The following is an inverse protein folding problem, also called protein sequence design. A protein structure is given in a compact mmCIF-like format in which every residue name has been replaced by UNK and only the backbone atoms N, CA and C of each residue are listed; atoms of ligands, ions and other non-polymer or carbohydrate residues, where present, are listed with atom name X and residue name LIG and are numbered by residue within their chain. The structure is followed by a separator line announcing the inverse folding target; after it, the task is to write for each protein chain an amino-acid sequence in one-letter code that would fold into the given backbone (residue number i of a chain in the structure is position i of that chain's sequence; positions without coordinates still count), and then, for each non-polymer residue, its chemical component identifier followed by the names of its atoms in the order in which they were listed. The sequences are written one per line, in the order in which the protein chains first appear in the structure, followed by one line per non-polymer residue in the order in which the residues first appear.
data_IF_556130320990
#
_entry.id   IF_556130320990
#
_cell.length_a   1.000
_cell.length_b   1.000
_cell.length_c   1.000
_cell.angle_alpha   90.00
_cell.angle_beta   90.00
_cell.angle_gamma   90.00
#
_symmetry.space_group_name_H-M   'P 1'
#
loop_
_entity.id
_entity.type
_entity.pdbx_description
1 polymer ?
#
# COMPACT_ATOMS: atom_id res chain seq x y z
N UNK A 1 -8.53 -23.50 -7.90
CA UNK A 1 -7.66 -23.97 -9.28
C UNK A 1 -8.89 -23.76 -10.39
N UNK A 2 -9.87 -23.61 -10.13
CA UNK A 2 -10.90 -23.61 -11.57
C UNK A 2 -11.03 -22.25 -11.89
N UNK A 3 -10.54 -21.22 -11.42
CA UNK A 3 -11.59 -19.83 -11.81
C UNK A 3 -10.29 -19.29 -12.82
N UNK A 4 -8.84 -19.55 -12.65
CA UNK A 4 -7.91 -19.01 -13.38
C UNK A 4 -7.84 -19.54 -14.73
N UNK A 5 -8.27 -20.60 -14.84
CA UNK A 5 -8.63 -20.88 -16.53
C UNK A 5 -9.55 -19.99 -17.27
N UNK A 6 -10.60 -19.53 -16.70
CA UNK A 6 -12.09 -18.75 -17.58
C UNK A 6 -11.04 -17.65 -17.79
N UNK A 7 -10.60 -17.15 -16.82
CA UNK A 7 -9.96 -15.58 -17.52
C UNK A 7 -8.71 -15.90 -18.33
N UNK A 8 -7.80 -16.77 -18.48
CA UNK A 8 -7.01 -16.93 -19.23
C UNK A 8 -7.56 -17.67 -20.70
N UNK A 9 -8.66 -18.08 -20.65
CA UNK A 9 -9.10 -18.34 -22.05
C UNK A 9 -9.55 -17.13 -23.09
N UNK A 10 -10.19 -16.24 -22.39
CA UNK A 10 -10.61 -15.02 -23.34
C UNK A 10 -9.39 -13.84 -23.15
N UNK A 11 -8.06 -14.56 -22.66
CA UNK A 11 -7.17 -13.41 -23.20
C UNK A 11 -6.10 -13.86 -24.02
N UNK A 12 -6.25 -14.52 -24.39
CA UNK A 12 -4.90 -15.60 -25.35
C UNK A 12 -4.93 -14.64 -26.68
N UNK A 13 -5.69 -13.93 -27.16
CA UNK A 13 -5.83 -13.62 -28.95
C UNK A 13 -5.36 -11.64 -28.44
N UNK A 14 -6.13 -11.07 -27.49
CA UNK A 14 -6.28 -9.63 -27.53
C UNK A 14 -5.53 -9.00 -26.42
N UNK A 15 -4.72 -7.96 -26.53
CA UNK A 15 -3.66 -7.19 -25.43
C UNK A 15 -4.67 -6.53 -24.69
N UNK A 16 -5.72 -5.56 -25.57
CA UNK A 16 -6.76 -4.96 -24.85
C UNK A 16 -7.89 -5.90 -23.77
N UNK A 17 -8.31 -6.72 -24.14
CA UNK A 17 -8.50 -7.95 -23.26
C UNK A 17 -8.27 -8.59 -22.12
N UNK A 18 -6.58 -8.53 -22.40
CA UNK A 18 -5.68 -8.78 -21.24
C UNK A 18 -5.45 -8.13 -20.28
N UNK A 19 -5.48 -6.57 -20.51
CA UNK A 19 -5.36 -5.42 -20.16
C UNK A 19 -6.18 -5.06 -19.05
N UNK A 20 -7.91 -5.55 -19.75
CA UNK A 20 -8.80 -4.97 -18.60
C UNK A 20 -9.34 -6.40 -18.09
N UNK A 21 -8.99 -7.52 -17.92
CA UNK A 21 -9.52 -8.59 -17.37
C UNK A 21 -8.81 -9.99 -17.19
N UNK A 22 -7.40 -9.20 -17.48
CA UNK A 22 -6.21 -10.21 -17.01
C UNK A 22 -6.25 -10.42 -15.34
N UNK A 23 -5.52 -11.32 -14.76
CA UNK A 23 -5.32 -11.34 -13.39
C UNK A 23 -4.09 -11.10 -12.63
N UNK A 24 -3.23 -11.22 -13.62
CA UNK A 24 -2.00 -11.08 -12.94
C UNK A 24 -1.49 -9.56 -13.60
N UNK A 25 -1.71 -9.74 -14.89
CA UNK A 25 -1.27 -8.28 -15.62
C UNK A 25 -2.26 -7.36 -16.41
N UNK A 26 -3.32 -7.60 -16.09
CA UNK A 26 -4.35 -6.65 -16.10
C UNK A 26 -5.29 -5.88 -14.72
N UNK A 27 -6.75 -5.36 -15.37
CA UNK A 27 -6.99 -4.39 -14.11
C UNK A 27 -8.15 -4.99 -13.45
N UNK A 28 -8.38 -6.79 -14.07
CA UNK A 28 -9.37 -7.60 -13.13
C UNK A 28 -11.09 -7.13 -12.97
N UNK A 29 -10.91 -6.50 -14.29
CA UNK A 29 -12.58 -6.22 -13.97
C UNK A 29 -14.07 -7.50 -13.67
N UNK A 30 -13.56 -8.36 -13.67
CA UNK A 30 -14.03 -9.42 -13.30
C UNK A 30 -13.74 -10.47 -12.27
N UNK A 31 -13.16 -10.19 -11.34
CA UNK A 31 -12.85 -11.02 -10.34
C UNK A 31 -14.05 -12.16 -9.58
N UNK A 32 -14.63 -12.97 -10.31
CA UNK A 32 -16.05 -13.60 -10.04
C UNK A 32 -15.41 -15.18 -9.53
N UNK A 33 -14.80 -15.29 -8.38
CA UNK A 33 -14.24 -16.53 -7.84
C UNK A 33 -15.63 -17.08 -7.20
N UNK A 34 -15.75 -18.47 -7.06
CA UNK A 34 -17.19 -19.07 -6.60
C UNK A 34 -16.31 -20.05 -5.37
N UNK A 35 -14.96 -19.84 -5.51
CA UNK A 35 -14.27 -20.15 -3.68
C UNK A 35 -14.50 -19.33 -2.45
N UNK A 36 -15.02 -20.25 -1.89
CA UNK A 36 -15.08 -19.05 -0.76
C UNK A 36 -13.85 -19.42 0.25
N UNK A 37 -12.64 -20.08 0.01
CA UNK A 37 -11.43 -19.56 0.44
C UNK A 37 -10.68 -18.63 -0.25
N UNK A 38 -10.61 -18.36 -1.49
CA UNK A 38 -10.45 -17.17 -2.40
C UNK A 38 -10.89 -15.80 -1.90
N UNK A 39 -12.41 -16.05 -1.80
CA UNK A 39 -13.24 -14.61 -0.83
C UNK A 39 -12.43 -14.45 0.33
N UNK A 40 -12.84 -15.47 1.28
CA UNK A 40 -12.22 -15.19 2.87
C UNK A 40 -10.58 -14.72 2.82
N UNK A 41 -9.55 -15.12 2.02
CA UNK A 41 -8.38 -14.63 1.91
C UNK A 41 -8.51 -13.11 1.89
N UNK A 42 -8.99 -12.60 0.96
CA UNK A 42 -9.29 -10.62 0.89
C UNK A 42 -9.71 -10.12 2.12
N UNK A 43 -9.50 -10.28 2.96
CA UNK A 43 -10.01 -9.77 4.27
C UNK A 43 -11.67 -10.28 4.39
N UNK A 44 -11.97 -11.42 5.32
CA UNK A 44 -13.77 -11.90 5.56
C UNK A 44 -14.51 -10.82 5.09
N UNK A 45 -15.25 -10.54 4.10
CA UNK A 45 -16.34 -9.33 3.37
C UNK A 45 -17.32 -9.52 4.47
N UNK A 46 -17.52 -10.69 5.60
CA UNK A 46 -18.83 -10.59 6.38
C UNK A 46 -18.84 -9.81 7.50
N UNK A 47 -17.43 -9.70 7.90
CA UNK A 47 -17.12 -8.86 9.04
C UNK A 47 -17.33 -7.44 9.01
N UNK A 48 -16.99 -6.64 7.72
CA UNK A 48 -17.20 -5.39 7.43
C UNK A 48 -18.07 -4.48 6.68
N UNK A 49 -18.76 -3.65 7.21
CA UNK A 49 -20.04 -3.57 6.73
C UNK A 49 -19.76 -3.07 5.14
N UNK A 50 -21.60 -2.94 4.72
CA UNK A 50 -21.34 -2.74 3.17
C UNK A 50 -21.17 -1.33 2.93
N UNK A 51 -21.38 -0.46 3.72
CA UNK A 51 -20.77 0.73 3.41
C UNK A 51 -19.86 0.87 3.27
N UNK A 52 -19.14 0.55 3.65
CA UNK A 52 -17.43 0.62 3.97
C UNK A 52 -17.11 -0.18 2.76
N UNK A 53 -17.39 -0.92 2.06
CA UNK A 53 -16.62 -1.67 1.24
C UNK A 53 -17.39 -1.11 -0.03
N UNK A 54 -18.34 -0.74 0.14
CA UNK A 54 -19.42 0.17 -1.37
C UNK A 54 -18.36 1.76 -1.44
N UNK A 55 -17.63 2.15 -0.06
CA UNK A 55 -16.47 3.10 -0.23
C UNK A 55 -15.20 2.51 -1.10
N UNK A 56 -14.58 1.34 -0.51
CA UNK A 56 -13.18 1.02 -1.09
C UNK A 56 -13.64 0.60 -2.56
N UNK A 57 -14.69 -0.12 -2.60
CA UNK A 57 -15.01 -0.45 -4.19
C UNK A 57 -15.17 0.97 -5.32
N UNK A 58 -16.01 1.87 -4.62
CA UNK A 58 -15.94 3.20 -5.36
C UNK A 58 -14.27 3.87 -5.49
N UNK A 59 -13.57 4.05 -4.20
CA UNK A 59 -11.97 3.86 -4.79
C UNK A 59 -11.27 3.47 -5.79
N UNK A 60 -11.35 1.89 -5.79
CA UNK A 60 -10.74 1.27 -6.80
C UNK A 60 -11.53 1.53 -8.26
N UNK A 61 -12.78 1.61 -8.24
CA UNK A 61 -13.48 2.46 -9.55
C UNK A 61 -13.33 3.36 -10.32
N UNK A 62 -12.85 4.47 -9.24
CA UNK A 62 -12.92 5.55 -9.48
C UNK A 62 -11.13 5.83 -10.31
N UNK A 63 -10.55 4.97 -8.97
CA UNK A 63 -8.98 5.18 -9.62
C UNK A 63 -8.51 4.17 -10.49
N UNK A 64 -8.87 3.08 -10.33
CA UNK A 64 -8.03 1.69 -11.47
C UNK A 64 -9.30 1.87 -12.12
N UNK A 65 -10.46 1.68 -12.25
CA UNK A 65 -11.25 1.29 -13.34
C UNK A 65 -11.63 2.10 -14.43
N UNK A 66 -11.72 3.11 -13.75
CA UNK A 66 -11.59 4.94 -14.74
C UNK A 66 -10.01 5.60 -15.29
N UNK A 67 -9.78 5.87 -14.24
CA UNK A 67 -8.54 6.66 -14.14
C UNK A 67 -7.13 6.01 -15.24
N UNK A 68 -7.07 4.79 -14.63
CA UNK A 68 -5.70 3.86 -15.13
C UNK A 68 -5.81 3.75 -16.50
N UNK A 69 -7.06 3.18 -16.72
CA UNK A 69 -6.92 2.94 -18.61
C UNK A 69 -7.27 4.30 -19.18
N UNK A 70 -8.03 5.25 -18.77
CA UNK A 70 -8.18 6.32 -19.30
C UNK A 70 -6.26 7.01 -19.98
N UNK A 71 -5.64 7.22 -19.02
CA UNK A 71 -3.71 7.31 -18.83
C UNK A 71 -3.02 6.65 -19.63
N UNK A 72 -3.28 5.08 -19.45
CA UNK A 72 -2.55 4.43 -20.40
C UNK A 72 -3.01 4.52 -21.90
N UNK A 73 -3.99 4.31 -22.34
CA UNK A 73 -4.35 5.10 -23.60
C UNK A 73 -4.18 5.97 -24.59
N UNK A 74 -4.38 7.43 -23.42
CA UNK A 74 -3.71 8.77 -23.83
C UNK A 74 -2.37 8.17 -23.84
N UNK A 75 -0.96 7.27 -23.53
CA UNK A 75 0.16 7.77 -23.42
C UNK A 75 0.61 8.63 -22.35
N UNK A 76 0.17 8.72 -21.82
CA UNK A 76 0.22 9.56 -20.47
C UNK A 76 1.42 8.87 -19.50
N UNK A 77 2.60 10.46 -19.78
CA UNK A 77 3.97 9.82 -19.22
C UNK A 77 4.57 8.11 -19.78
N UNK A 78 4.39 8.38 -21.04
CA UNK A 78 4.75 6.93 -21.87
C UNK A 78 4.79 5.50 -21.31
N UNK A 79 3.33 5.49 -20.47
CA UNK A 79 3.01 4.20 -20.47
C UNK A 79 2.78 3.28 -20.92
N UNK A 80 2.20 3.72 -22.19
CA UNK A 80 1.07 2.53 -23.18
C UNK A 80 2.28 1.65 -23.49
N UNK A 81 3.64 1.49 -23.56
CA UNK A 81 4.65 0.77 -24.06
C UNK A 81 5.06 -0.14 -23.17
N UNK A 82 4.59 0.07 -22.05
CA UNK A 82 4.70 -1.18 -20.46
C UNK A 82 3.58 -1.67 -20.15
N UNK A 83 3.49 -3.02 -19.42
CA UNK A 83 2.84 -4.03 -18.67
C UNK A 83 1.87 -3.00 -18.26
N UNK A 84 0.42 -2.65 -18.37
CA UNK A 84 -0.90 -1.79 -17.64
C UNK A 84 -0.69 -2.29 -16.00
N UNK A 85 -0.37 -3.36 -15.75
CA UNK A 85 -0.21 -3.70 -13.95
C UNK A 85 1.26 -4.29 -13.79
N UNK A 86 1.86 -3.57 -12.78
CA UNK A 86 3.54 -4.32 -12.35
C UNK A 86 4.07 -3.48 -11.60
N UNK A 87 4.91 -4.02 -10.75
CA UNK A 87 5.51 -3.62 -9.41
C UNK A 87 6.76 -3.02 -9.95
N UNK A 88 7.69 -3.58 -11.33
CA UNK A 88 8.81 -3.16 -11.46
C UNK A 88 9.10 -1.86 -12.42
N UNK A 89 10.30 -1.00 -12.51
CA UNK A 89 10.26 -0.02 -13.02
C UNK A 89 11.19 -0.50 -14.37
N UNK A 90 11.50 0.30 -15.31
CA UNK A 90 11.63 -0.28 -16.54
C UNK A 90 12.59 1.60 -16.82
N UNK A 91 13.48 1.01 -17.80
CA UNK A 91 13.95 2.13 -18.75
C UNK A 91 13.03 2.04 -19.80
N UNK A 92 14.14 3.04 -20.60
CA UNK A 92 13.58 3.54 -22.02
C UNK A 92 13.30 2.87 -23.15
N UNK A 93 14.07 1.25 -22.86
CA UNK A 93 13.71 0.33 -24.16
C UNK A 93 12.91 -0.80 -23.81
N UNK A 94 12.00 -0.74 -22.42
CA UNK A 94 10.93 -1.53 -21.91
C UNK A 94 11.92 -2.50 -21.21
N UNK A 95 13.51 -2.52 -21.02
CA UNK A 95 13.70 -3.54 -20.07
C UNK A 95 13.74 -2.99 -18.74
N UNK A 96 14.03 -4.25 -17.41
CA UNK A 96 13.67 -4.47 -16.21
C UNK A 96 15.23 -3.10 -15.94
N UNK A 97 14.56 -2.00 -15.43
CA UNK A 97 15.65 -0.56 -14.68
C UNK A 97 16.35 -1.39 -13.62
N UNK A 98 17.65 -1.16 -14.03
CA UNK A 98 19.56 -1.60 -13.36
C UNK A 98 19.40 -0.38 -12.50
N UNK A 99 19.06 -0.40 -11.39
CA UNK A 99 19.75 0.75 -10.30
C UNK A 99 21.16 0.79 -10.44
N UNK A 100 21.93 -0.23 -10.18
CA UNK A 100 23.56 -0.32 -10.11
C UNK A 100 23.94 0.14 -11.02
N UNK A 101 23.80 0.60 -12.25
CA UNK A 101 24.50 1.42 -13.42
C UNK A 101 24.24 3.00 -12.84
N UNK A 102 23.28 3.69 -12.23
CA UNK A 102 23.13 4.57 -11.75
C UNK A 102 23.76 5.38 -10.61
N UNK A 103 24.39 4.33 -9.88
CA UNK A 103 25.46 4.62 -8.94
C UNK A 103 26.99 4.39 -9.12
N UNK A 104 27.35 5.36 -8.15
CA UNK A 104 28.73 5.43 -8.40
C UNK A 104 29.62 4.28 -6.78
N UNK A 105 30.36 4.32 -6.88
CA UNK A 105 31.32 3.12 -6.36
C UNK A 105 30.93 3.72 -4.68
N UNK A 106 30.38 4.39 -3.94
CA UNK A 106 30.23 5.27 -2.74
C UNK A 106 28.62 4.80 -2.51
N UNK A 107 28.12 4.00 -3.45
CA UNK A 107 26.42 4.04 -3.45
C UNK A 107 25.60 5.07 -3.77
N UNK A 108 26.26 6.11 -4.11
CA UNK A 108 25.11 7.71 -4.35
C UNK A 108 24.94 7.49 -6.05
N UNK A 109 23.99 8.49 -6.35
CA UNK A 109 23.33 8.43 -7.36
C UNK A 109 24.28 9.41 -8.34
N UNK A 110 24.76 8.84 -9.68
CA UNK A 110 25.48 9.61 -10.91
C UNK A 110 24.62 10.51 -11.61
N UNK A 111 24.28 11.53 -11.64
CA UNK A 111 23.91 12.29 -12.29
C UNK A 111 24.12 12.32 -13.80
N UNK A 112 25.83 12.10 -14.26
CA UNK A 112 25.90 12.16 -15.75
C UNK A 112 25.70 10.37 -16.13
N UNK A 113 25.65 9.28 -15.19
CA UNK A 113 25.54 8.20 -15.41
C UNK A 113 23.89 8.04 -15.52
N UNK A 114 23.05 8.30 -14.79
CA UNK A 114 21.83 8.86 -14.78
C UNK A 114 20.96 9.13 -16.55
N UNK A 115 21.92 10.69 -16.77
CA UNK A 115 21.38 11.06 -18.10
C UNK A 115 21.55 10.10 -19.45
N UNK A 116 22.98 9.42 -19.30
CA UNK A 116 23.27 8.28 -20.32
C UNK A 116 22.45 6.95 -20.31
N UNK A 117 22.45 6.88 -18.89
CA UNK A 117 21.26 5.42 -19.08
C UNK A 117 19.97 5.95 -20.09
N UNK A 118 19.09 6.30 -19.26
CA UNK A 118 17.96 6.54 -19.30
C UNK A 118 16.66 7.23 -17.94
N UNK A 119 15.81 7.98 -17.96
CA UNK A 119 14.73 7.88 -16.93
C UNK A 119 14.23 6.64 -16.29
N UNK A 120 13.82 6.67 -15.33
CA UNK A 120 12.96 5.72 -15.14
C UNK A 120 11.40 5.91 -15.18
N UNK A 121 10.89 4.78 -16.20
CA UNK A 121 9.27 4.60 -16.28
C UNK A 121 8.88 3.68 -15.53
N UNK A 122 7.55 3.96 -15.27
CA UNK A 122 7.23 3.12 -14.20
C UNK A 122 5.41 2.99 -14.94
N UNK A 123 4.85 1.35 -14.45
CA UNK A 123 3.68 1.11 -15.35
C UNK A 123 2.41 2.36 -14.74
N UNK A 124 1.48 2.41 -15.45
CA UNK A 124 0.19 3.11 -14.79
C UNK A 124 -0.26 3.14 -13.23
N UNK A 125 -0.37 1.52 -13.17
CA UNK A 125 -0.80 1.32 -11.75
C UNK A 125 0.23 1.36 -10.69
N UNK A 126 1.01 1.77 -10.47
CA UNK A 126 2.26 1.82 -9.78
C UNK A 126 2.51 3.51 -9.63
N UNK A 127 2.10 3.98 -10.41
CA UNK A 127 2.44 5.46 -10.34
C UNK A 127 1.16 5.48 -9.55
N UNK A 128 0.18 5.21 -9.96
CA UNK A 128 -1.21 5.80 -9.47
C UNK A 128 -1.30 5.32 -8.00
N UNK A 129 -0.77 4.14 -7.62
CA UNK A 129 -0.70 3.48 -6.07
C UNK A 129 0.40 4.83 -5.44
N UNK A 130 0.83 5.18 -5.90
CA UNK A 130 1.85 6.43 -5.34
C UNK A 130 1.27 7.39 -4.72
N UNK A 131 0.46 7.73 -5.92
CA UNK A 131 -0.13 9.48 -6.43
C UNK A 131 -1.07 9.07 -4.51
N UNK A 132 -1.87 7.68 -4.62
CA UNK A 132 -3.12 7.93 -3.81
C UNK A 132 -2.33 7.36 -2.38
N UNK A 133 -1.27 6.66 -2.39
CA UNK A 133 -0.34 7.06 -1.41
C UNK A 133 -0.36 8.40 -0.25
N UNK A 134 0.25 9.20 -1.73
CA UNK A 134 0.75 10.71 -0.72
C UNK A 134 -1.01 11.29 -0.40
N UNK A 135 -1.93 10.81 -1.66
CA UNK A 135 -3.34 11.38 -1.43
C UNK A 135 -4.19 10.92 0.14
N UNK A 136 -3.24 9.68 0.53
CA UNK A 136 -4.02 9.09 1.78
C UNK A 136 -3.25 9.57 3.22
N UNK A 137 -2.06 10.27 2.69
CA UNK A 137 -1.58 11.15 4.06
C UNK A 137 -2.23 12.20 4.29
N UNK A 138 -2.48 12.72 3.63
CA UNK A 138 -3.14 14.17 3.38
C UNK A 138 -4.40 14.39 3.74
N UNK A 139 -5.16 13.21 3.44
CA UNK A 139 -6.44 13.32 3.45
C UNK A 139 -6.75 12.27 5.46
N UNK A 140 -6.06 11.72 5.32
CA UNK A 140 -6.07 11.34 6.73
C UNK A 140 -5.85 12.87 7.96
N UNK A 141 -4.59 13.25 7.49
CA UNK A 141 -4.28 14.68 8.23
C UNK A 141 -5.67 15.31 7.87
N UNK A 142 -5.89 15.84 7.40
CA UNK A 142 -7.19 16.61 7.08
C UNK A 142 -8.74 15.80 7.63
N UNK A 143 -8.93 14.77 7.78
CA UNK A 143 -9.83 13.85 8.32
C UNK A 143 -9.80 14.05 9.75
N UNK A 144 -8.06 14.16 10.32
CA UNK A 144 -8.03 14.29 11.77
C UNK A 144 -8.44 15.38 12.65
N UNK A 145 -8.03 16.52 11.57
CA UNK A 145 -8.19 18.07 11.89
C UNK A 145 -9.37 18.44 11.84
N UNK A 146 -10.52 18.07 10.64
CA UNK A 146 -11.85 18.05 11.16
C UNK A 146 -12.89 17.39 11.59
N UNK A 147 -12.78 16.49 11.77
CA UNK A 147 -13.11 15.96 13.00
C UNK A 147 -13.19 15.02 14.70
N UNK A 148 -11.65 15.27 14.73
CA UNK A 148 -11.05 15.02 16.39
C UNK A 148 -10.35 16.28 16.61
N UNK A 149 -10.60 17.59 16.50
CA UNK A 149 -9.58 18.60 16.54
C UNK A 149 -10.36 19.14 18.00
N UNK A 150 -11.84 19.33 18.48
CA UNK A 150 -12.29 19.27 19.44
C UNK A 150 -11.73 18.90 20.42
N UNK A 151 -11.71 17.38 20.53
CA UNK A 151 -11.30 16.11 20.99
C UNK A 151 -9.50 16.43 21.71
N UNK A 152 -9.29 16.74 20.62
CA UNK A 152 -7.81 16.96 20.67
C UNK A 152 -7.44 18.01 21.58
N UNK A 153 -8.54 19.12 21.14
CA UNK A 153 -8.01 20.39 21.69
C UNK A 153 -8.89 19.94 23.72
N UNK A 154 -9.77 19.49 23.32
CA UNK A 154 -10.41 19.17 25.34
C UNK A 154 -9.38 18.01 25.95
N UNK A 155 -8.52 17.32 25.10
CA UNK A 155 -7.47 16.55 25.97
C UNK A 155 -5.97 17.70 26.30
N UNK A 156 -5.83 18.37 25.54
CA UNK A 156 -4.48 19.15 25.68
C UNK A 156 -4.97 20.37 27.31
N UNK A 157 -6.78 20.68 27.06
CA UNK A 157 -7.15 21.80 28.21
C UNK A 157 -7.30 20.90 29.43
N UNK A 158 -7.05 19.36 29.47
CA UNK A 158 -7.47 18.63 30.40
C UNK A 158 -8.95 18.32 30.78
N UNK A 159 -10.04 18.30 29.93
CA UNK A 159 -11.19 18.18 30.28
C UNK A 159 -11.84 16.77 29.54
N UNK A 160 -11.55 16.02 29.12
CA UNK A 160 -11.96 14.95 28.40
C UNK A 160 -12.41 14.16 29.31
N UNK A 161 -13.79 13.78 29.37
CA UNK A 161 -14.36 12.90 29.75
C UNK A 161 -14.12 11.74 29.94
N UNK A 162 -13.57 10.83 30.77
CA UNK A 162 -12.87 9.73 30.87
C UNK A 162 -14.06 8.44 30.45
N UNK A 163 -14.76 8.22 29.51
CA UNK A 163 -15.14 6.89 28.76
C UNK A 163 -15.49 5.64 30.03
N UNK A 164 -16.17 4.98 30.04
CA UNK A 164 -16.75 3.92 30.92
C UNK A 164 -15.68 2.59 31.41
N UNK A 165 -14.88 2.77 30.45
CA UNK A 165 -13.87 1.40 30.56
C UNK A 165 -12.61 2.32 31.35
N UNK A 166 -11.93 3.20 30.65
CA UNK A 166 -10.99 4.49 31.41
C UNK A 166 -11.42 4.92 32.77
N UNK A 167 -12.69 4.67 33.12
CA UNK A 167 -13.33 5.18 34.27
C UNK A 167 -13.16 3.26 35.71
N UNK A 168 -13.29 2.37 34.85
CA UNK A 168 -13.43 1.46 35.33
C UNK A 168 -11.70 0.53 35.57
N UNK A 169 -10.80 0.78 34.59
CA UNK A 169 -9.43 0.80 34.62
C UNK A 169 -9.02 2.06 35.34
N UNK A 170 -9.34 3.27 36.20
CA UNK A 170 -8.24 4.06 36.74
C UNK A 170 -8.71 3.51 37.90
N UNK A 171 -8.89 2.16 38.63
CA UNK A 171 -8.87 1.55 40.06
C UNK A 171 -7.29 0.66 40.22
N UNK A 172 -6.98 0.73 38.71
CA UNK A 172 -5.68 -0.07 38.93
C UNK A 172 -4.65 0.55 38.94
N UNK A 173 -3.73 0.70 38.97
CA UNK A 173 -2.34 1.38 39.31
C UNK A 173 -1.99 1.73 37.85
N UNK A 174 -1.46 3.14 37.35
CA UNK A 174 -0.84 2.84 36.19
C UNK A 174 0.74 2.26 35.91
N UNK A 175 0.41 1.59 34.40
CA UNK A 175 2.07 0.65 34.24
C UNK A 175 2.68 1.98 33.84
N UNK A 176 4.17 1.99 34.29
CA UNK A 176 5.47 2.46 34.33
C UNK A 176 5.48 3.37 33.03
N UNK A 177 5.85 4.39 32.35
CA UNK A 177 5.40 4.59 30.99
C UNK A 177 6.89 4.09 30.33
N UNK A 178 7.83 3.12 30.62
CA UNK A 178 8.81 2.60 30.02
C UNK A 178 8.39 1.48 29.58
N UNK A 179 7.57 0.81 30.44
CA UNK A 179 7.03 -0.34 29.73
C UNK A 179 6.11 -0.15 27.92
N UNK A 180 5.52 0.82 27.89
CA UNK A 180 5.52 1.37 26.23
C UNK A 180 6.21 1.87 25.75
N UNK A 181 7.28 3.00 26.10
CA UNK A 181 8.07 2.54 25.44
C UNK A 181 9.59 1.29 24.91
N UNK A 182 9.63 0.59 25.78
CA UNK A 182 10.07 -0.87 25.37
C UNK A 182 9.17 -1.12 24.65
N UNK A 183 7.69 -1.79 24.45
CA UNK A 183 6.76 -2.10 23.73
C UNK A 183 6.49 -1.11 22.33
N UNK A 184 6.98 -0.11 21.89
CA UNK A 184 6.80 0.65 21.03
C UNK A 184 8.37 0.33 20.19
N UNK A 185 9.28 0.47 20.77
CA UNK A 185 10.50 -0.10 20.29
C UNK A 185 11.05 -1.35 20.25
N UNK A 186 10.30 -2.47 20.17
CA UNK A 186 11.03 -3.51 20.60
C UNK A 186 10.12 -4.35 18.96
N UNK A 187 8.90 -4.06 17.90
CA UNK A 187 8.93 -4.39 17.33
C UNK A 187 9.31 -3.56 16.12
N UNK A 188 9.99 -2.07 16.11
CA UNK A 188 10.76 -1.82 15.06
C UNK A 188 11.91 -1.77 15.03
N UNK A 189 12.26 -2.41 15.97
CA UNK A 189 13.93 -3.00 16.12
C UNK A 189 13.98 -4.36 15.76
N UNK A 190 12.83 -4.89 15.73
CA UNK A 190 12.73 -6.60 15.10
C UNK A 190 12.29 -6.35 13.67
N UNK A 191 11.34 -5.19 13.92
CA UNK A 191 11.49 -5.22 11.51
C UNK A 191 12.63 -4.08 10.99
N UNK A 192 13.55 -3.77 11.54
CA UNK A 192 14.30 -2.92 11.29
C UNK A 192 15.83 -3.92 11.03
N UNK A 193 15.68 -5.16 12.11
CA UNK A 193 16.81 -6.01 11.95
C UNK A 193 15.91 -7.14 10.61
N UNK A 194 14.71 -7.33 10.37
CA UNK A 194 14.34 -8.14 9.45
C UNK A 194 14.91 -7.27 8.26
N UNK A 195 14.45 -6.28 7.92
CA UNK A 195 14.50 -5.43 6.91
C UNK A 195 16.04 -4.90 6.05
N UNK A 196 17.36 -4.61 7.33
CA UNK A 196 18.40 -5.01 7.18
C UNK A 196 19.27 -6.27 6.60
N UNK A 197 18.34 -6.80 6.90
CA UNK A 197 19.23 -8.57 6.88
C UNK A 197 18.19 -9.03 5.38
N UNK A 198 16.72 -8.70 5.33
CA UNK A 198 16.16 -8.37 3.67
C UNK A 198 16.85 -7.70 3.09
N UNK A 199 17.53 -6.48 2.70
CA UNK A 199 18.18 -5.75 1.92
C UNK A 199 19.03 -6.14 1.81
N UNK A 200 20.43 -6.49 2.48
CA UNK A 200 21.68 -7.26 2.31
C UNK A 200 21.04 -8.65 1.46
N UNK A 201 19.86 -9.09 1.43
CA UNK A 201 19.65 -10.24 0.24
C UNK A 201 19.24 -9.92 -0.97
N UNK A 202 18.42 -8.88 -1.25
CA UNK A 202 17.34 -8.42 -1.89
C UNK A 202 17.75 -6.98 -2.49
N UNK A 203 17.74 -6.42 -3.27
CA UNK A 203 18.40 -5.02 -3.49
C UNK A 203 17.71 -4.30 -4.13
N UNK A 204 16.31 -4.31 -3.76
CA UNK A 204 15.10 -3.19 -3.74
C UNK A 204 14.50 -2.38 -2.87
N UNK A 205 15.11 -0.99 -2.42
CA UNK A 205 15.10 -0.03 -1.93
C UNK A 205 13.88 0.60 -1.32
N UNK A 206 12.59 -0.16 -1.82
CA UNK A 206 11.18 0.39 -1.55
C UNK A 206 10.69 -1.04 -0.47
N UNK A 207 10.89 -2.11 -0.17
CA UNK A 207 10.42 -3.37 0.93
C UNK A 207 10.68 -2.36 2.30
N UNK A 208 11.23 -1.63 2.49
CA UNK A 208 11.79 -1.46 4.10
C UNK A 208 10.95 -0.68 4.74
N UNK A 209 9.94 0.05 3.61
CA UNK A 209 8.95 1.34 3.58
C UNK A 209 7.55 0.35 4.27
N UNK A 210 7.24 -0.64 3.55
CA UNK A 210 6.18 -1.70 3.61
C UNK A 210 6.44 -2.47 4.39
N UNK A 211 7.34 -3.31 4.87
CA UNK A 211 7.85 -3.29 6.34
C UNK A 211 7.54 -3.17 7.36
N UNK A 212 8.40 -1.78 7.61
CA UNK A 212 7.74 -1.18 8.28
C UNK A 212 6.22 -0.79 8.82
N UNK A 213 5.67 -0.37 7.49
CA UNK A 213 3.82 -0.18 7.86
C UNK A 213 3.33 -0.83 8.06
N UNK A 214 3.53 -2.20 7.83
CA UNK A 214 2.78 -3.41 8.37
C UNK A 214 2.95 -3.87 9.54
N UNK A 215 4.24 -3.88 9.74
CA UNK A 215 4.77 -4.31 11.60
C UNK A 215 4.17 -2.71 12.06
N UNK A 216 3.61 -1.99 11.84
CA UNK A 216 2.80 -0.75 12.55
C UNK A 216 1.31 -0.77 12.29
N UNK A 217 0.71 -2.19 11.37
CA UNK A 217 -0.74 -2.26 11.66
C UNK A 217 -0.61 -3.39 12.64
N UNK A 218 0.06 -3.88 12.51
CA UNK A 218 -0.13 -5.12 13.73
C UNK A 218 0.19 -4.82 15.32
N UNK A 219 1.22 -3.82 15.20
CA UNK A 219 1.32 -3.07 16.35
C UNK A 219 0.26 -2.10 16.93
N UNK A 220 -0.84 -1.56 15.80
CA UNK A 220 -1.98 -1.40 16.49
C UNK A 220 -3.20 -2.32 16.71
N UNK A 221 -3.22 -3.09 16.29
CA UNK A 221 -4.41 -3.88 16.76
C UNK A 221 -3.76 -4.56 17.89
N UNK A 222 -2.44 -5.02 18.24
CA UNK A 222 -2.32 -5.08 19.73
C UNK A 222 -2.42 -4.48 20.61
N UNK A 223 -2.19 -3.15 20.73
CA UNK A 223 -2.88 -2.17 21.52
C UNK A 223 -3.82 -1.93 21.63
N UNK A 224 -4.78 -2.13 20.57
CA UNK A 224 -6.36 -2.42 21.16
C UNK A 224 -7.13 -3.75 21.71
N UNK A 225 -6.10 -4.49 21.67
CA UNK A 225 -6.18 -6.10 22.22
C UNK A 225 -6.22 -6.26 24.05
N UNK A 226 -5.43 -4.99 24.74
CA UNK A 226 -5.47 -5.05 25.78
C UNK A 226 -6.30 -4.03 26.43
N UNK A 227 -7.05 -4.35 27.10
CA UNK A 227 -8.15 -3.55 27.67
C UNK A 227 -7.84 -2.05 28.58
#
# INVERSE_FOLDING_TARGET
MNHVVISLILCIDNKVVNNLFGMTTGLGYMPTTFDWSQIAYNTSPLTIPFWAQANVFAGWFCIYAVIAPILYYTNTWYTAHLPLTGSDAYDNTGNLYNSTRILNDEGAIDDAKYREYSPIFLPITFALCYGVGFAVLSCLLTHVVLYHSKDILDTFRGQNKKDVHARLLSRYPDVAWWWYAILTVSPDYITTKDSVIDVERLSSWLLPLWSNMSGTQDFLSGVYLLP
#
